data_IF_080224599138
#
_entry.id   IF_080224599138
#
_cell.length_a   1.000
_cell.length_b   1.000
_cell.length_c   1.000
_cell.angle_alpha   90.00
_cell.angle_beta   90.00
_cell.angle_gamma   90.00
#
_symmetry.space_group_name_H-M   'P 1'
#
loop_
_entity.id
_entity.type
_entity.pdbx_description
1 polymer ?
#
# COMPACT_ATOMS: atom_id res chain seq x y z
N UNK A 1 -16.70 -26.57 -7.07
CA UNK A 1 -16.65 -24.78 -6.74
C UNK A 1 -14.87 -24.70 -6.53
N UNK A 2 -14.54 -23.58 -7.23
CA UNK A 2 -13.19 -23.42 -6.84
C UNK A 2 -13.38 -21.67 -6.70
N UNK A 3 -11.77 -21.43 -6.36
CA UNK A 3 -11.83 -20.35 -4.92
C UNK A 3 -10.20 -20.09 -5.74
N UNK A 4 -9.92 -18.12 -5.93
CA UNK A 4 -8.67 -18.08 -6.38
C UNK A 4 -8.09 -16.91 -4.76
N UNK A 5 -6.48 -16.91 -4.67
CA UNK A 5 -6.14 -16.23 -3.90
C UNK A 5 -5.42 -15.26 -4.23
N UNK A 6 -5.60 -13.69 -4.24
CA UNK A 6 -4.61 -12.48 -4.55
C UNK A 6 -3.75 -12.82 -4.12
N UNK A 7 -2.30 -12.52 -4.71
CA UNK A 7 -1.10 -12.30 -3.67
C UNK A 7 -0.42 -10.90 -4.12
N UNK A 8 -1.10 -10.16 -3.38
CA UNK A 8 -0.30 -9.00 -3.64
C UNK A 8 1.09 -8.57 -3.82
N UNK A 9 1.85 -8.10 -5.00
CA UNK A 9 2.92 -7.72 -5.00
C UNK A 9 3.07 -6.51 -4.19
N UNK A 10 1.89 -5.44 -4.06
CA UNK A 10 1.96 -4.32 -3.76
C UNK A 10 0.61 -3.76 -2.98
N UNK A 11 0.49 -2.69 -2.18
CA UNK A 11 -0.38 -2.03 -2.07
C UNK A 11 -0.51 -0.81 -1.21
N UNK A 12 -1.88 0.66 -1.31
CA UNK A 12 -1.65 1.27 -0.50
C UNK A 12 -2.65 1.44 0.21
N UNK A 13 -2.21 2.02 1.35
CA UNK A 13 -3.32 2.93 1.75
C UNK A 13 -3.55 4.57 1.86
N UNK A 14 -4.97 4.90 1.59
CA UNK A 14 -5.08 6.40 1.39
C UNK A 14 -6.12 6.55 2.77
N UNK A 15 -4.72 7.67 3.93
CA UNK A 15 -5.23 8.14 4.45
C UNK A 15 -6.05 9.69 4.33
N UNK A 16 -6.79 9.96 4.99
CA UNK A 16 -7.23 11.29 4.71
C UNK A 16 -6.70 12.36 5.44
N UNK A 17 -5.96 13.03 5.22
CA UNK A 17 -5.24 14.07 6.15
C UNK A 17 -6.17 15.80 5.65
N UNK A 18 -5.12 16.50 6.70
CA UNK A 18 -6.24 17.77 6.85
C UNK A 18 -5.46 18.91 5.56
N UNK A 19 -6.24 19.79 5.31
CA UNK A 19 -6.07 20.41 3.95
C UNK A 19 -6.02 19.87 3.13
N UNK A 20 -6.21 18.64 2.26
CA UNK A 20 -6.30 17.82 0.80
C UNK A 20 -4.76 17.24 1.24
N UNK A 21 -3.89 17.29 1.77
CA UNK A 21 -2.31 16.85 2.52
C UNK A 21 -3.09 15.27 2.76
N UNK A 22 -2.89 14.21 2.24
CA UNK A 22 -3.32 13.05 1.58
C UNK A 22 -2.15 12.42 2.94
N UNK A 23 -2.48 11.60 3.28
CA UNK A 23 -1.21 10.50 3.54
C UNK A 23 -1.40 10.01 2.79
N UNK A 24 0.03 8.94 2.15
CA UNK A 24 -0.24 8.02 1.08
C UNK A 24 0.54 7.32 1.76
N UNK A 25 0.18 5.42 2.34
CA UNK A 25 1.42 4.81 2.80
C UNK A 25 1.35 4.11 1.50
N UNK A 26 2.60 3.23 0.92
CA UNK A 26 2.90 2.57 0.39
C UNK A 26 3.91 1.70 0.69
N UNK A 27 3.13 0.03 0.46
CA UNK A 27 3.74 -1.22 0.70
C UNK A 27 4.10 -1.93 -0.64
N UNK A 28 5.08 -2.39 -0.59
CA UNK A 28 6.10 -3.15 -1.86
C UNK A 28 6.71 -4.52 -1.25
N UNK A 29 6.14 -5.77 -1.77
CA UNK A 29 7.21 -6.67 -0.83
C UNK A 29 8.40 -7.05 -2.03
N UNK A 30 9.76 -7.11 -1.11
CA UNK A 30 10.45 -7.16 -1.58
C UNK A 30 11.05 -9.10 -0.78
N UNK A 31 12.25 -9.45 -1.24
CA UNK A 31 13.03 -10.51 -0.92
C UNK A 31 12.90 -10.43 0.56
N UNK A 32 12.87 -9.38 1.29
CA UNK A 32 13.29 -9.31 2.47
C UNK A 32 11.92 -8.88 3.14
N UNK A 33 11.03 -9.19 2.83
CA UNK A 33 9.82 -9.11 3.27
C UNK A 33 9.12 -7.43 2.82
N UNK A 34 8.26 -6.57 3.54
CA UNK A 34 7.68 -5.69 3.01
C UNK A 34 8.37 -4.76 3.12
N UNK A 35 8.73 -3.27 2.01
CA UNK A 35 8.93 -2.16 2.27
C UNK A 35 8.41 -1.49 1.99
N UNK A 36 8.17 -0.25 2.99
CA UNK A 36 7.24 0.62 3.48
C UNK A 36 7.78 2.03 3.18
N UNK A 37 6.98 3.18 2.31
CA UNK A 37 7.34 4.39 1.70
C UNK A 37 6.35 5.20 2.26
N UNK A 38 6.29 6.53 2.35
CA UNK A 38 4.84 7.31 2.43
C UNK A 38 5.23 8.44 1.12
N UNK A 39 4.54 8.84 0.06
CA UNK A 39 4.00 9.18 -1.06
C UNK A 39 3.86 10.81 -1.15
N UNK A 40 3.96 11.12 -1.66
CA UNK A 40 3.58 12.82 -1.44
C UNK A 40 2.50 13.35 -2.23
N UNK A 41 1.65 13.94 -1.70
CA UNK A 41 0.34 14.39 -3.23
C UNK A 41 0.79 15.31 -4.07
#
# INVERSE_FOLDING_TARGET
WSGWRLQPKEFEFWLEGEKRLHERLHYSHTCDGWKRSILYP
#
